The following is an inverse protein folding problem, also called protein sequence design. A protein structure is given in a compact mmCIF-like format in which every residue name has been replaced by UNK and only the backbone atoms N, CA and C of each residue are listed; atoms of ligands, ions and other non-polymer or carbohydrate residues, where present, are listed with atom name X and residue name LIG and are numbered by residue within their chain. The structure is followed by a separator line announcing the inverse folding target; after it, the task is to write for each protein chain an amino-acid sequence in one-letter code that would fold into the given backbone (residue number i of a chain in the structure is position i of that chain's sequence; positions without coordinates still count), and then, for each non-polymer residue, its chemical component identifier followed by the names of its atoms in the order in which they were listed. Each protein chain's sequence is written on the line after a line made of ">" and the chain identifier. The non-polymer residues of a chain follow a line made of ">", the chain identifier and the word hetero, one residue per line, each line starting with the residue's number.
data_IF_924442282906
#
_entry.id   IF_924442282906
#
_cell.length_a   1.000
_cell.length_b   1.000
_cell.length_c   1.000
_cell.angle_alpha   90.00
_cell.angle_beta   90.00
_cell.angle_gamma   90.00
#
_symmetry.space_group_name_H-M   'P 1'
#
loop_
_entity.id
_entity.type
_entity.pdbx_description
1 polymer ?
#
# COMPACT_ATOMS: atom_id res chain seq x y z
N UNK A 1 -4.64 -13.19 -2.32
CA UNK A 1 -3.00 -12.60 -1.91
C UNK A 1 -2.12 -13.29 -2.10
N UNK A 2 -0.85 -12.78 -3.18
CA UNK A 2 -0.09 -13.54 -3.57
C UNK A 2 1.33 -12.97 -2.45
N UNK A 3 2.29 -13.61 -2.58
CA UNK A 3 3.81 -13.64 -2.24
C UNK A 3 4.58 -11.96 -1.30
N UNK A 4 3.90 -10.90 -2.68
CA UNK A 4 4.87 -9.66 -2.63
C UNK A 4 3.71 -9.40 -1.62
N UNK A 5 2.39 -9.37 -2.09
CA UNK A 5 1.16 -8.39 -1.12
C UNK A 5 1.43 -9.22 0.37
N UNK A 6 1.78 -10.44 0.28
CA UNK A 6 1.82 -10.80 1.80
C UNK A 6 3.33 -10.79 2.86
N UNK A 7 4.14 -10.58 1.78
CA UNK A 7 5.40 -9.55 2.91
C UNK A 7 5.07 -7.98 2.78
N UNK A 8 4.33 -7.54 2.22
CA UNK A 8 3.66 -5.92 2.29
C UNK A 8 3.19 -6.05 3.56
N UNK A 9 2.17 -6.65 3.55
CA UNK A 9 0.84 -6.46 4.52
C UNK A 9 2.13 -7.17 6.28
N UNK A 10 2.64 -8.22 6.18
CA UNK A 10 3.51 -8.54 6.90
C UNK A 10 4.69 -7.19 7.37
N UNK A 11 5.31 -6.25 6.37
CA UNK A 11 5.50 -4.76 7.23
C UNK A 11 4.78 -3.89 7.59
N UNK A 12 3.50 -3.86 7.07
CA UNK A 12 2.30 -2.51 7.51
C UNK A 12 1.87 -3.12 8.49
N UNK A 13 1.52 -4.16 8.98
CA UNK A 13 1.49 -4.59 10.25
C UNK A 13 2.19 -4.41 11.47
N UNK A 14 3.39 -4.84 11.53
CA UNK A 14 4.57 -4.49 12.45
C UNK A 14 5.12 -2.73 12.32
N UNK A 15 5.03 -2.52 10.96
CA UNK A 15 5.81 -1.05 10.94
C UNK A 15 4.66 0.64 11.03
N UNK A 16 3.71 0.23 10.45
CA UNK A 16 2.75 1.20 9.74
C UNK A 16 1.49 0.89 10.29
N UNK A 17 0.73 0.11 10.79
CA UNK A 17 -0.25 -0.62 11.74
C UNK A 17 -1.68 0.78 11.48
N UNK A 18 -1.08 2.09 11.78
CA UNK A 18 -2.07 3.15 11.75
C UNK A 18 -2.29 3.44 10.31
N UNK A 19 -1.90 3.28 9.59
CA UNK A 19 -2.55 2.96 7.91
C UNK A 19 -3.53 2.40 7.81
N UNK A 20 -3.50 1.59 8.50
CA UNK A 20 -4.96 0.24 8.50
C UNK A 20 -5.86 0.89 9.46
N UNK A 21 -5.70 1.39 10.38
CA UNK A 21 -6.77 2.44 11.70
C UNK A 21 -6.70 3.26 10.81
N UNK A 22 -6.34 4.18 10.04
CA UNK A 22 -6.44 5.18 9.47
C UNK A 22 -7.92 5.27 8.59
N UNK A 23 -7.25 4.40 7.62
CA UNK A 23 -8.50 3.96 6.67
C UNK A 23 -9.53 2.91 7.19
N UNK A 24 -9.77 2.11 8.18
CA UNK A 24 -10.58 1.55 9.03
C UNK A 24 -11.87 3.09 9.15
N UNK A 25 -11.13 3.89 10.15
CA UNK A 25 -12.03 4.80 9.85
C UNK A 25 -12.71 5.58 9.19
N UNK A 26 -11.98 6.14 7.76
CA UNK A 26 -11.98 6.86 6.94
C UNK A 26 -13.57 5.44 6.46
N UNK A 27 -13.65 4.65 6.30
CA UNK A 27 -14.90 3.59 5.70
C UNK A 27 -15.63 3.43 7.18
N UNK A 28 -15.68 4.18 8.13
CA UNK A 28 -16.64 3.19 9.06
C UNK A 28 -16.52 2.33 9.22
N UNK A 29 -15.20 1.77 9.05
CA UNK A 29 -15.25 0.60 9.98
C UNK A 29 -14.59 0.60 11.53
N UNK A 30 -14.42 -0.61 12.49
CA UNK A 30 -13.70 -0.68 13.35
C UNK A 30 -12.26 -0.97 12.91
N UNK A 31 -11.45 0.17 13.94
CA UNK A 31 -9.91 -0.08 13.59
C UNK A 31 -9.59 -1.33 13.77
N UNK A 32 -9.52 -1.60 15.53
CA UNK A 32 -9.06 -2.90 15.85
C UNK A 32 -9.56 -3.99 15.54
N UNK A 33 -10.81 -4.34 14.92
CA UNK A 33 -11.18 -5.39 14.11
C UNK A 33 -10.11 -5.27 12.82
N UNK A 34 -10.25 -4.31 11.97
CA UNK A 34 -9.24 -4.17 10.77
C UNK A 34 -8.05 -4.96 10.90
N UNK A 35 -7.55 -4.39 12.28
CA UNK A 35 -5.66 -4.65 12.45
C UNK A 35 -6.08 -5.88 12.83
N UNK A 36 -6.99 -6.48 13.49
CA UNK A 36 -6.69 -7.80 14.37
C UNK A 36 -7.75 -9.13 12.85
N UNK A 37 -7.66 -8.99 11.79
CA UNK A 37 -8.24 -9.58 10.71
C UNK A 37 -6.49 -9.33 9.68
N UNK A 38 -6.04 -8.16 9.44
CA UNK A 38 -4.26 -7.79 9.08
C UNK A 38 -3.34 -8.73 9.74
N UNK A 39 -3.84 -8.88 11.07
CA UNK A 39 -2.53 -9.95 12.02
C UNK A 39 -2.76 -11.40 11.79
N UNK A 40 -4.17 -11.63 11.66
CA UNK A 40 -4.70 -12.57 11.39
C UNK A 40 -4.12 -13.18 9.74
N UNK A 41 -4.47 -12.67 9.35
CA UNK A 41 -3.82 -12.66 7.91
C UNK A 41 -2.47 -13.00 7.55
N UNK A 42 -1.88 -11.90 7.83
CA UNK A 42 -0.02 -12.43 8.19
C UNK A 42 0.24 -13.53 9.28
N UNK A 43 -0.34 -14.44 10.19
CA UNK A 43 -0.22 -15.55 10.79
C UNK A 43 -0.30 -16.99 9.61
N UNK A 44 -0.29 -16.73 8.76
CA UNK A 44 -0.71 -17.54 7.75
C UNK A 44 -1.41 -17.22 6.67
N UNK A 45 -0.93 -17.43 5.32
CA UNK A 45 -1.17 -16.96 4.00
C UNK A 45 -2.80 -17.80 3.78
N UNK A 46 -2.67 -18.71 3.78
CA UNK A 46 -4.11 -19.45 4.05
C UNK A 46 -5.10 -19.09 4.94
N UNK A 47 -4.94 -18.28 5.30
CA UNK A 47 -6.21 -18.05 6.26
C UNK A 47 -7.11 -16.78 5.27
N UNK A 48 -6.38 -16.09 4.44
CA UNK A 48 -7.08 -15.26 3.17
C UNK A 48 -8.53 -16.18 2.68
N UNK A 49 -8.16 -17.19 2.40
CA UNK A 49 -9.63 -18.33 2.03
C UNK A 49 -10.42 -18.65 2.83
N UNK A 50 -10.07 -18.58 4.43
CA UNK A 50 -11.15 -18.65 4.77
C UNK A 50 -11.90 -17.55 5.47
N UNK A 51 -11.64 -16.19 5.15
CA UNK A 51 -12.53 -15.16 5.60
C UNK A 51 -13.92 -15.15 5.47
N UNK A 52 -14.69 -15.18 6.78
CA UNK A 52 -16.00 -14.61 6.60
C UNK A 52 -16.38 -13.50 5.81
N UNK A 53 -17.26 -13.14 5.01
CA UNK A 53 -17.69 -12.20 4.28
C UNK A 53 -17.44 -10.53 4.88
N UNK A 54 -18.05 -10.68 6.49
CA UNK A 54 -17.34 -9.67 6.96
C UNK A 54 -16.12 -9.33 6.96
N UNK A 55 -14.92 -10.23 7.48
CA UNK A 55 -13.28 -9.95 7.44
C UNK A 55 -13.44 -9.75 6.23
N UNK A 56 -14.07 -10.37 4.97
CA UNK A 56 -13.28 -9.49 3.51
C UNK A 56 -13.67 -8.76 3.38
N UNK A 57 -15.04 -7.89 3.51
CA UNK A 57 -15.21 -6.50 3.84
C UNK A 57 -14.02 -5.39 4.42
N UNK A 58 -13.56 -5.88 5.41
CA UNK A 58 -12.38 -5.14 6.68
C UNK A 58 -11.33 -5.40 5.77
N UNK A 59 -10.82 -6.45 5.27
CA UNK A 59 -10.09 -6.64 4.30
C UNK A 59 -9.74 -5.45 2.65
N UNK A 60 -10.96 -5.54 2.25
CA UNK A 60 -11.50 -4.87 0.66
C UNK A 60 -11.02 -3.21 1.15
N UNK A 61 -11.60 -2.72 2.43
CA UNK A 61 -11.69 -1.57 2.59
C UNK A 61 -10.67 -0.83 3.22
N UNK A 62 -10.04 -1.66 3.63
CA UNK A 62 -8.60 -1.37 5.10
C UNK A 62 -7.24 -1.50 4.98
N UNK A 63 -7.65 -2.58 4.16
CA UNK A 63 -6.48 -3.52 4.11
C UNK A 63 -5.39 -3.57 2.42
N UNK A 64 -6.38 -4.05 1.68
CA UNK A 64 -6.17 -3.96 0.30
C UNK A 64 -5.58 -3.27 -0.35
N UNK A 65 -6.16 -1.52 -0.11
CA UNK A 65 -5.64 -0.28 -0.48
C UNK A 65 -4.01 -0.48 -0.53
N UNK A 66 -3.41 -1.04 0.86
CA UNK A 66 -2.22 -0.78 1.31
C UNK A 66 -1.41 -1.46 0.75
N UNK A 67 -1.79 -2.70 0.17
CA UNK A 67 -1.02 -3.69 -0.08
C UNK A 67 -1.32 -4.62 -1.62
N UNK A 68 -1.69 -3.67 -2.16
CA UNK A 68 -2.46 -3.91 -3.88
C UNK A 68 -2.89 -2.58 -4.63
N UNK A 69 -2.66 -2.14 -5.65
CA UNK A 69 -2.92 -1.15 -6.14
C UNK A 69 -2.88 0.00 -5.96
N UNK A 70 -1.36 0.30 -5.00
CA UNK A 70 -1.06 1.37 -4.33
C UNK A 70 -0.70 2.41 -5.01
N UNK A 71 -1.52 3.44 -4.89
CA UNK A 71 -0.94 5.03 -5.88
C UNK A 71 0.21 5.16 -5.44
N UNK A 72 1.04 5.60 -6.51
CA UNK A 72 2.17 6.18 -6.73
C UNK A 72 1.91 7.61 -6.78
N UNK A 73 2.85 8.57 -5.76
CA UNK A 73 2.81 9.89 -5.60
C UNK A 73 3.24 10.60 -6.26
N UNK A 74 3.83 9.73 -7.78
CA UNK A 74 4.38 10.54 -8.89
C UNK A 74 5.89 11.76 -8.72
N UNK A 75 6.28 12.13 -9.69
CA UNK A 75 7.42 12.54 -9.81
C UNK A 75 7.58 13.90 -8.94
N UNK A 76 6.31 14.72 -8.82
CA UNK A 76 6.38 15.95 -8.12
C UNK A 76 5.64 15.95 -6.95
N UNK A 77 4.82 14.87 -6.91
CA UNK A 77 3.96 14.72 -5.48
C UNK A 77 2.31 14.78 -5.97
N UNK A 78 1.44 14.81 -5.39
CA UNK A 78 0.07 14.96 -5.83
C UNK A 78 -0.73 16.21 -6.36
N UNK A 79 -1.26 16.24 -7.11
CA UNK A 79 -1.66 17.49 -7.12
C UNK A 79 -3.35 17.79 -6.74
N UNK A 80 -3.78 19.15 -6.39
CA UNK A 80 -5.11 19.39 -5.51
C UNK A 80 -6.56 18.90 -5.74
N UNK A 81 -6.02 18.25 -6.93
CA UNK A 81 -7.63 17.50 -7.60
C UNK A 81 -7.24 16.08 -7.24
N UNK A 82 -6.33 15.52 -6.21
CA UNK A 82 -5.83 14.17 -5.67
C UNK A 82 -5.33 13.45 -6.84
N UNK A 83 -5.14 14.09 -8.31
CA UNK A 83 -4.06 13.43 -9.20
C UNK A 83 -2.62 12.73 -9.08
N UNK A 84 -2.47 11.98 -9.78
CA UNK A 84 -0.88 11.69 -9.50
C UNK A 84 -0.04 12.32 -10.20
N UNK A 85 0.84 12.56 -10.27
CA UNK A 85 2.20 13.45 -10.92
C UNK A 85 2.44 12.31 -11.81
N UNK A 86 2.12 10.84 -11.35
CA UNK A 86 3.27 9.33 -12.09
C UNK A 86 2.83 9.66 -13.90
N UNK A 87 3.87 9.61 -14.29
CA UNK A 87 4.28 9.08 -16.08
C UNK A 87 4.04 7.71 -16.21
N UNK A 88 3.79 6.98 -15.46
CA UNK A 88 3.69 5.64 -16.10
C UNK A 88 1.71 5.29 -16.01
N UNK A 89 1.59 4.03 -15.31
CA UNK A 89 -0.32 3.85 -14.95
C UNK A 89 -0.78 4.53 -13.94
N UNK A 90 -0.20 5.01 -12.79
CA UNK A 90 -0.32 5.98 -11.50
C UNK A 90 -0.46 4.78 -10.08
N UNK A 91 -0.06 3.47 -10.43
CA UNK A 91 0.18 2.76 -9.20
C UNK A 91 2.35 2.41 -9.14
N UNK A 92 2.19 1.52 -7.54
CA UNK A 92 3.28 1.21 -7.38
C UNK A 92 3.06 -0.11 -7.69
N UNK A 93 3.90 -0.91 -8.64
CA UNK A 93 3.79 -2.37 -8.74
C UNK A 93 3.93 -3.14 -7.25
N UNK A 94 3.26 -4.45 -7.59
CA UNK A 94 3.39 -4.96 -5.80
C UNK A 94 5.11 -5.33 -5.15
N UNK A 95 5.89 -5.82 -6.65
CA UNK A 95 7.16 -5.99 -6.84
C UNK A 95 8.16 -5.29 -5.83
N UNK A 96 7.55 -3.96 -6.26
CA UNK A 96 8.72 -2.71 -5.57
C UNK A 96 7.76 -2.10 -4.15
N UNK A 97 7.05 -2.54 -3.94
CA UNK A 97 5.81 -1.81 -3.02
C UNK A 97 6.92 -1.91 -2.02
N UNK A 98 7.23 -2.93 -1.42
CA UNK A 98 7.59 -3.25 -0.11
C UNK A 98 9.01 -2.14 0.22
N UNK A 99 9.73 -2.11 -1.39
CA UNK A 99 11.01 -1.38 -0.98
C UNK A 99 10.53 0.01 -0.60
N UNK A 100 9.36 0.56 -1.48
CA UNK A 100 8.41 1.76 -1.37
C UNK A 100 8.40 1.86 -0.12
N UNK A 101 7.76 1.48 0.71
CA UNK A 101 7.21 0.72 2.45
C UNK A 101 8.38 1.64 3.12
N UNK A 102 9.44 0.39 2.66
CA UNK A 102 10.86 0.49 3.48
C UNK A 102 11.89 1.87 3.67
N UNK A 103 11.76 2.43 2.47
CA UNK A 103 12.15 3.85 2.11
C UNK A 103 11.31 4.94 2.00
N UNK A 104 10.06 5.01 2.83
CA UNK A 104 9.32 5.87 2.50
C UNK A 104 9.26 6.75 1.24
N UNK A 105 8.87 6.02 0.37
CA UNK A 105 9.31 6.73 -1.05
C UNK A 105 8.37 5.81 -1.79
N UNK A 106 7.08 6.53 -1.95
CA UNK A 106 5.99 5.91 -2.28
C UNK A 106 5.58 6.52 -3.89
N UNK A 107 6.77 6.28 -4.85
CA UNK A 107 6.86 6.38 -6.25
C UNK A 107 7.23 5.16 -6.82
N UNK A 108 6.66 5.24 -8.01
CA UNK A 108 6.76 3.63 -8.73
C UNK A 108 8.44 3.87 -9.49
N UNK A 109 9.09 2.75 -9.99
CA UNK A 109 10.45 3.11 -10.58
C UNK A 109 10.89 4.18 -11.69
N UNK A 110 9.37 3.90 -12.78
CA UNK A 110 9.62 5.19 -13.17
C UNK A 110 9.91 6.62 -13.32
N UNK A 111 9.03 7.05 -11.61
CA UNK A 111 9.18 7.97 -11.55
C UNK A 111 10.45 8.11 -10.61
N UNK A 112 10.99 7.10 -9.56
CA UNK A 112 12.16 7.29 -9.33
C UNK A 112 13.15 7.57 -10.17
N UNK A 113 13.45 6.83 -11.39
CA UNK A 113 14.41 6.92 -12.47
C UNK A 113 14.37 8.18 -13.18
N UNK A 114 13.30 8.89 -13.59
CA UNK A 114 13.53 9.88 -13.76
C UNK A 114 13.47 11.10 -13.34
N UNK A 115 13.29 11.24 -12.07
CA UNK A 115 14.02 12.19 -11.29
C UNK A 115 15.39 12.22 -11.20
N UNK A 116 15.71 10.72 -11.17
CA UNK A 116 17.48 10.89 -10.77
C UNK A 116 18.04 11.28 -12.08
N UNK A 117 17.37 10.55 -13.00
CA UNK A 117 18.22 11.10 -14.45
C UNK A 117 18.06 13.23 -14.78
N UNK A 118 16.90 13.79 -14.37
CA UNK A 118 16.68 15.26 -14.24
C UNK A 118 17.79 15.49 -13.58
N UNK A 119 17.87 15.17 -12.30
CA UNK A 119 19.35 15.92 -11.22
C UNK A 119 20.76 15.83 -11.91
N UNK A 120 21.15 14.27 -12.44
CA UNK A 120 21.97 13.75 -13.32
C UNK A 120 22.72 14.55 -14.22
N UNK A 121 21.56 15.35 -15.01
CA UNK A 121 21.96 16.15 -16.10
C UNK A 121 21.66 17.97 -15.59
N UNK A 122 21.00 18.12 -14.47
CA UNK A 122 20.78 19.38 -13.94
C UNK A 122 21.48 19.60 -13.11
N UNK A 123 22.61 19.57 -12.87
CA UNK A 123 22.93 19.45 -11.26
C UNK A 123 22.85 21.07 -10.49
#
# INVERSE_FOLDING_TARGET
>A
MNKAQFSVLEYVVKNCKELIEELAKEEGLSESASVGIAEFLVADIHNFSKMTAKQLHHFQSAIEPLISNVQCEGLIGRHEDDSSSCINDGYIDDDDLLMAYISRDMRCQQCIATKDSWYKNNP
#
